data_IF_526732403929
#
_entry.id   IF_526732403929
#
_cell.length_a   1.000
_cell.length_b   1.000
_cell.length_c   1.000
_cell.angle_alpha   90.00
_cell.angle_beta   90.00
_cell.angle_gamma   90.00
#
_symmetry.space_group_name_H-M   'P 1'
#
loop_
_entity.id
_entity.type
_entity.pdbx_description
1 polymer ?
#
# COMPACT_ATOMS: atom_id res chain seq x y z
N UNK A 1 50.75 -8.45 22.80
CA UNK A 1 49.37 -7.89 22.31
C UNK A 1 48.63 -9.16 22.22
N UNK A 2 47.90 -9.64 23.03
CA UNK A 2 47.46 -10.74 23.05
C UNK A 2 45.97 -10.78 24.20
N UNK A 3 45.07 -10.53 23.53
CA UNK A 3 43.63 -10.41 23.94
C UNK A 3 42.68 -11.44 23.74
N UNK A 4 42.61 -12.88 24.33
CA UNK A 4 41.48 -13.74 23.81
C UNK A 4 40.67 -14.12 25.21
N UNK A 5 39.30 -14.39 24.27
CA UNK A 5 38.37 -14.68 24.52
C UNK A 5 37.98 -15.02 26.79
N UNK A 6 37.70 -14.24 27.11
CA UNK A 6 36.48 -14.32 28.14
C UNK A 6 35.79 -13.98 28.02
N UNK A 7 35.18 -14.19 26.88
CA UNK A 7 33.88 -15.38 26.81
C UNK A 7 32.33 -14.35 27.47
N UNK A 8 31.84 -13.79 26.79
CA UNK A 8 30.42 -12.70 26.63
C UNK A 8 29.62 -13.54 27.47
N UNK A 9 29.50 -14.11 28.55
CA UNK A 9 28.80 -15.26 28.96
C UNK A 9 27.31 -14.88 29.24
N UNK A 10 26.20 -14.25 29.15
CA UNK A 10 25.49 -13.54 29.76
C UNK A 10 24.35 -12.79 28.92
N UNK A 11 24.41 -13.15 27.78
CA UNK A 11 23.64 -12.67 26.86
C UNK A 11 23.13 -13.06 26.00
N UNK A 12 22.95 -14.00 25.73
CA UNK A 12 21.40 -14.86 24.96
C UNK A 12 20.71 -15.63 24.89
N UNK A 13 20.18 -16.20 25.93
CA UNK A 13 19.07 -17.39 26.01
C UNK A 13 17.74 -16.55 26.26
N UNK A 14 17.55 -16.18 25.37
CA UNK A 14 16.05 -15.85 25.23
C UNK A 14 15.30 -17.24 24.63
N UNK A 15 14.27 -17.04 24.27
CA UNK A 15 13.70 -18.00 23.87
C UNK A 15 13.92 -18.57 22.26
N UNK A 16 14.54 -19.19 22.01
CA UNK A 16 15.08 -19.55 20.31
C UNK A 16 14.10 -20.65 20.02
N UNK A 17 13.66 -20.69 18.70
CA UNK A 17 13.24 -21.45 17.88
C UNK A 17 13.86 -22.93 17.58
N UNK A 18 13.31 -24.10 18.16
CA UNK A 18 14.30 -25.30 18.05
C UNK A 18 14.50 -26.50 16.66
N UNK A 19 15.83 -26.04 16.76
CA UNK A 19 16.55 -26.08 15.59
C UNK A 19 16.77 -27.72 15.04
N UNK A 20 16.39 -28.65 15.90
CA UNK A 20 15.80 -29.94 15.25
C UNK A 20 14.98 -30.44 14.05
N UNK A 21 15.07 -31.32 13.67
CA UNK A 21 14.40 -31.79 12.55
C UNK A 21 12.79 -32.18 12.77
N UNK A 22 12.48 -32.59 13.80
CA UNK A 22 11.05 -32.58 14.60
C UNK A 22 10.78 -31.45 14.66
N UNK A 23 10.70 -30.50 15.21
CA UNK A 23 10.13 -29.07 15.40
C UNK A 23 10.20 -28.25 13.97
N UNK A 24 11.13 -28.82 12.97
CA UNK A 24 11.24 -27.33 11.58
C UNK A 24 10.51 -28.12 10.94
N UNK A 25 9.66 -26.92 10.51
CA UNK A 25 8.67 -27.06 9.27
C UNK A 25 9.12 -27.26 7.73
N UNK A 26 8.35 -28.51 7.28
CA UNK A 26 9.45 -29.03 6.02
C UNK A 26 9.46 -27.54 5.04
N UNK A 27 10.28 -27.37 4.59
CA UNK A 27 10.34 -26.66 3.40
C UNK A 27 9.63 -27.13 1.98
N UNK A 28 8.74 -26.71 1.70
CA UNK A 28 7.37 -26.79 1.00
C UNK A 28 8.82 -26.88 -0.76
N UNK A 29 9.03 -27.80 -1.16
CA UNK A 29 9.79 -28.42 -2.73
C UNK A 29 9.00 -27.16 -3.80
N UNK A 30 8.03 -26.95 -3.92
CA UNK A 30 7.00 -26.03 -4.71
C UNK A 30 6.25 -24.96 -4.02
N UNK A 31 6.47 -23.81 -4.51
CA UNK A 31 5.59 -23.13 -4.55
C UNK A 31 3.97 -23.47 -5.12
N UNK A 32 2.54 -23.31 -4.79
CA UNK A 32 1.77 -23.74 -5.45
C UNK A 32 1.10 -22.59 -6.69
N UNK A 33 0.78 -23.16 -7.78
CA UNK A 33 0.50 -22.58 -9.02
C UNK A 33 0.05 -21.53 -8.65
N UNK A 34 0.45 -20.21 -9.48
CA UNK A 34 -0.45 -19.52 -9.22
C UNK A 34 -1.64 -19.01 -9.29
N UNK A 35 -2.78 -18.43 -8.69
CA UNK A 35 -4.14 -17.99 -8.80
C UNK A 35 -4.53 -17.58 -10.16
N UNK A 36 -5.34 -18.18 -11.00
CA UNK A 36 -5.57 -17.94 -12.22
C UNK A 36 -6.67 -16.43 -12.22
N UNK A 37 -5.98 -15.44 -12.77
CA UNK A 37 -7.10 -14.33 -12.91
C UNK A 37 -8.41 -14.83 -13.82
N UNK A 38 -9.55 -14.69 -13.32
CA UNK A 38 -10.76 -14.56 -14.51
C UNK A 38 -10.68 -13.63 -15.63
N UNK A 39 -11.04 -13.89 -16.80
CA UNK A 39 -11.26 -13.29 -17.90
C UNK A 39 -12.56 -12.57 -17.71
N UNK A 40 -12.17 -10.73 -17.08
CA UNK A 40 -12.96 -10.09 -17.59
C UNK A 40 -13.63 -10.20 -18.74
N UNK A 41 -14.61 -10.20 -19.57
CA UNK A 41 -15.49 -10.02 -21.01
C UNK A 41 -15.90 -8.84 -20.17
N UNK A 42 -15.36 -7.50 -20.77
CA UNK A 42 -15.53 -6.20 -20.48
C UNK A 42 -16.71 -6.24 -21.53
N UNK A 43 -17.84 -6.17 -22.02
CA UNK A 43 -18.81 -5.84 -22.71
C UNK A 43 -18.32 -4.35 -22.47
N UNK A 44 -17.73 -3.42 -23.68
CA UNK A 44 -17.97 -2.00 -23.79
C UNK A 44 -19.42 -1.67 -23.42
N UNK A 45 -19.52 -1.34 -22.30
CA UNK A 45 -20.64 -0.74 -21.90
C UNK A 45 -20.17 0.83 -22.20
N UNK A 46 -21.60 1.74 -22.58
CA UNK A 46 -21.50 2.64 -23.16
C UNK A 46 -21.73 4.00 -21.34
N UNK A 47 -20.49 4.73 -21.93
CA UNK A 47 -20.67 6.09 -20.79
C UNK A 47 -22.44 6.29 -19.94
N UNK A 48 -22.53 6.30 -18.83
CA UNK A 48 -23.74 6.89 -18.37
C UNK A 48 -24.45 8.01 -18.90
N UNK A 49 -25.47 8.20 -19.44
CA UNK A 49 -26.26 9.36 -20.12
C UNK A 49 -25.78 10.09 -19.91
N UNK A 50 -25.81 10.80 -18.29
CA UNK A 50 -25.69 11.69 -17.55
C UNK A 50 -24.48 12.55 -17.31
N UNK A 51 -23.59 11.59 -17.95
CA UNK A 51 -22.28 11.84 -17.40
C UNK A 51 -21.71 11.53 -15.82
N UNK A 52 -20.26 10.83 -15.46
CA UNK A 52 -20.11 10.10 -14.68
C UNK A 52 -20.42 11.06 -13.22
N UNK A 53 -20.10 12.54 -13.14
CA UNK A 53 -20.01 13.59 -12.15
C UNK A 53 -20.74 14.55 -12.82
N UNK A 54 -21.78 14.62 -12.46
CA UNK A 54 -22.55 16.34 -13.02
C UNK A 54 -22.34 17.03 -11.27
N UNK A 55 -20.94 18.01 -11.54
CA UNK A 55 -20.92 19.41 -11.03
C UNK A 55 -22.00 19.69 -10.53
N UNK A 56 -22.42 20.96 -9.36
CA UNK A 56 -23.29 21.52 -9.31
C UNK A 56 -22.73 22.98 -9.80
N UNK A 57 -23.49 23.84 -10.39
CA UNK A 57 -23.45 24.83 -11.37
C UNK A 57 -22.09 25.42 -11.29
N UNK A 58 -20.90 25.15 -12.33
CA UNK A 58 -19.61 25.79 -11.56
C UNK A 58 -19.91 27.34 -12.06
N UNK A 59 -20.75 27.63 -13.42
CA UNK A 59 -20.95 29.33 -13.45
C UNK A 59 -21.39 30.03 -11.74
N UNK A 60 -22.29 29.14 -10.77
CA UNK A 60 -22.46 30.11 -9.61
C UNK A 60 -20.98 30.59 -9.23
N UNK A 61 -20.03 29.32 -8.95
CA UNK A 61 -18.68 29.92 -8.37
C UNK A 61 -17.65 31.26 -8.68
N UNK A 62 -18.48 31.86 -10.47
CA UNK A 62 -17.50 32.22 -10.97
C UNK A 62 -18.67 33.63 -11.18
N UNK A 63 -19.32 33.72 -10.21
CA UNK A 63 -20.30 35.23 -10.07
C UNK A 63 -19.35 36.19 -9.16
N UNK A 64 -18.37 36.67 -10.53
CA UNK A 64 -17.56 38.10 -9.56
C UNK A 64 -18.42 39.09 -9.22
N UNK A 65 -18.57 39.34 -7.61
CA UNK A 65 -18.94 40.67 -7.44
C UNK A 65 -17.85 41.08 -7.40
N UNK A 66 -18.33 42.68 -8.09
CA UNK A 66 -17.60 44.18 -8.59
C UNK A 66 -16.55 44.22 -7.25
N UNK A 67 -15.40 44.00 -7.66
CA UNK A 67 -14.00 44.06 -6.15
C UNK A 67 -14.61 46.04 -6.62
N UNK A 68 -14.66 46.62 -5.24
CA UNK A 68 -14.34 47.58 -5.37
C UNK A 68 -12.86 48.31 -5.63
N UNK A 69 -12.79 49.07 -6.63
CA UNK A 69 -11.29 49.12 -6.62
C UNK A 69 -10.48 50.17 -5.80
N UNK A 70 -9.94 49.99 -5.77
CA UNK A 70 -9.22 50.96 -4.28
C UNK A 70 -8.05 51.99 -5.53
N UNK A 71 -9.33 53.24 -5.28
CA UNK A 71 -8.21 54.38 -6.07
C UNK A 71 -6.92 54.83 -5.43
N UNK A 72 -5.48 54.68 -6.06
CA UNK A 72 -4.43 55.07 -5.84
C UNK A 72 -4.67 56.65 -5.79
N UNK A 73 -4.16 57.53 -5.11
CA UNK A 73 -4.33 58.82 -4.68
C UNK A 73 -2.48 59.30 -4.71
#
# INVERSE_FOLDING_TARGET
MEKTSEELGMVEEGCKTPRHGGCRIPAASVCPPAPRKKMVCTKRRDPPKNGYFQPPDLESLFVISPRREACAQ
#
